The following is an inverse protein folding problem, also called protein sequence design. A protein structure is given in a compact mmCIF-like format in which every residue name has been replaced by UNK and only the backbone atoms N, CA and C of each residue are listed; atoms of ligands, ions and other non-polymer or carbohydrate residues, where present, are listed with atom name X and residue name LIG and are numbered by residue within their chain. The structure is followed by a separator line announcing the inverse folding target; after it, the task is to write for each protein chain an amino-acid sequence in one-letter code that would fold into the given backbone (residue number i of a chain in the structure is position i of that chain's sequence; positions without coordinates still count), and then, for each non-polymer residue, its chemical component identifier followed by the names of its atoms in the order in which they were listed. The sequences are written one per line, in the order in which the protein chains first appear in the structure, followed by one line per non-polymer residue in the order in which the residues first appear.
data_IF_889101089161
#
_entry.id   IF_889101089161
#
_cell.length_a   1.000
_cell.length_b   1.000
_cell.length_c   1.000
_cell.angle_alpha   90.00
_cell.angle_beta   90.00
_cell.angle_gamma   90.00
#
_symmetry.space_group_name_H-M   'P 1'
#
loop_
_entity.id
_entity.type
_entity.pdbx_description
1 polymer ?
#
# COMPACT_ATOMS: atom_id res chain seq x y z
N UNK A 1 -7.10 -0.64 5.52
CA UNK A 1 -7.19 -1.60 4.68
C UNK A 1 -5.50 -2.12 4.28
N UNK A 2 -5.28 -2.41 3.91
CA UNK A 2 -3.77 -2.75 3.16
C UNK A 2 -3.44 -2.74 2.16
N UNK A 3 -4.91 -1.97 0.83
CA UNK A 3 -4.85 -2.15 -0.26
C UNK A 3 -4.89 -0.87 -0.77
N UNK A 4 -3.49 -0.68 -1.79
CA UNK A 4 -3.70 1.04 -2.47
C UNK A 4 -3.32 0.78 -4.15
N UNK A 5 -2.54 1.80 -4.25
CA UNK A 5 -1.98 2.10 -5.85
C UNK A 5 -0.93 0.78 -6.03
N UNK A 6 0.00 0.52 -4.98
CA UNK A 6 0.90 -0.79 -5.20
C UNK A 6 0.48 -1.57 -5.93
N UNK A 7 -0.85 -1.98 -5.40
CA UNK A 7 -1.52 -2.70 -6.33
C UNK A 7 -2.02 -2.83 -7.40
N UNK A 8 -2.46 -1.35 -8.29
CA UNK A 8 -2.70 -1.37 -9.41
C UNK A 8 -0.96 -1.16 -9.89
N UNK A 9 -0.11 -1.14 -9.71
CA UNK A 9 1.27 -0.98 -10.15
C UNK A 9 2.09 -2.54 -10.34
N UNK A 10 1.33 -3.47 -9.47
CA UNK A 10 1.82 -4.89 -10.08
C UNK A 10 1.25 -5.58 -11.13
N UNK A 11 0.50 -4.92 -12.16
CA UNK A 11 0.44 -5.99 -13.63
C UNK A 11 1.77 -5.17 -14.28
N UNK A 12 1.91 -4.15 -14.25
CA UNK A 12 3.38 -2.93 -14.72
C UNK A 12 4.76 -3.85 -14.45
N UNK A 13 4.75 -4.26 -12.75
CA UNK A 13 5.52 -4.88 -11.91
C UNK A 13 5.90 -6.15 -12.75
N UNK A 14 4.72 -6.89 -13.50
CA UNK A 14 4.72 -8.41 -13.83
C UNK A 14 5.59 -8.17 -15.08
N UNK A 15 4.64 -7.36 -15.79
CA UNK A 15 5.09 -7.26 -17.52
C UNK A 15 6.23 -6.68 -17.85
N UNK A 16 7.27 -5.91 -16.77
CA UNK A 16 8.04 -5.41 -17.33
C UNK A 16 9.44 -6.03 -16.45
N UNK A 17 9.26 -6.55 -15.55
CA UNK A 17 10.10 -7.49 -14.52
C UNK A 17 10.15 -8.76 -14.84
N UNK A 18 9.38 -9.33 -15.31
CA UNK A 18 8.72 -10.86 -16.10
C UNK A 18 8.02 -11.05 -15.18
N UNK A 19 7.45 -12.95 -15.28
CA UNK A 19 6.79 -13.65 -14.73
C UNK A 19 7.62 -14.31 -13.29
N UNK A 20 8.38 -14.85 -13.50
CA UNK A 20 9.49 -15.66 -12.44
C UNK A 20 9.96 -14.89 -11.70
N UNK A 21 11.11 -13.35 -12.09
CA UNK A 21 11.93 -12.86 -11.17
C UNK A 21 10.73 -12.18 -10.72
N UNK A 22 9.52 -11.73 -10.84
CA UNK A 22 8.27 -10.81 -10.43
C UNK A 22 7.78 -11.76 -8.93
N UNK A 23 7.60 -12.97 -9.05
CA UNK A 23 7.06 -14.22 -8.37
C UNK A 23 8.02 -14.31 -7.79
N UNK A 24 9.01 -14.51 -7.67
CA UNK A 24 10.46 -15.07 -6.98
C UNK A 24 10.45 -13.69 -5.97
N UNK A 25 10.45 -12.72 -6.45
CA UNK A 25 10.73 -11.57 -5.38
C UNK A 25 9.41 -10.74 -4.18
N UNK A 26 8.61 -11.77 -4.93
CA UNK A 26 7.15 -11.57 -3.97
C UNK A 26 6.96 -12.72 -3.04
N UNK A 27 7.27 -13.58 -3.22
CA UNK A 27 7.30 -15.49 -2.95
C UNK A 27 8.18 -14.83 -1.41
N UNK A 28 9.28 -14.14 -1.55
CA UNK A 28 10.34 -13.80 -0.64
C UNK A 28 10.31 -12.70 0.20
N UNK A 29 9.51 -11.69 -0.47
CA UNK A 29 9.00 -10.57 0.35
C UNK A 29 7.97 -10.71 1.30
N UNK A 30 6.79 -11.08 1.09
CA UNK A 30 5.58 -11.48 1.49
C UNK A 30 5.73 -11.92 2.71
N UNK A 31 6.83 -13.04 3.15
CA UNK A 31 6.56 -13.67 3.94
C UNK A 31 7.77 -12.97 5.11
N UNK A 32 8.76 -11.70 4.82
CA UNK A 32 9.27 -10.90 5.47
C UNK A 32 8.20 -9.96 6.04
N UNK A 33 7.53 -9.32 5.28
CA UNK A 33 6.55 -8.32 5.60
C UNK A 33 5.56 -9.17 6.44
N UNK A 34 5.07 -10.31 6.67
CA UNK A 34 4.50 -10.54 7.17
C UNK A 34 5.04 -11.13 8.70
N UNK A 35 6.30 -11.96 8.94
CA UNK A 35 7.06 -11.56 9.93
C UNK A 35 6.80 -10.34 10.60
N UNK A 36 7.96 -9.12 10.10
CA UNK A 36 7.37 -8.04 10.52
C UNK A 36 6.21 -7.77 11.38
N UNK A 37 5.14 -7.63 10.78
CA UNK A 37 3.69 -7.69 10.93
C UNK A 37 3.37 -8.30 12.38
N UNK A 38 4.04 -9.79 12.65
CA UNK A 38 3.74 -10.67 13.27
C UNK A 38 4.25 -10.88 14.48
N UNK A 39 5.46 -10.09 14.29
CA UNK A 39 6.45 -9.27 15.60
C UNK A 39 6.17 -8.12 16.36
N UNK A 40 5.52 -7.32 15.33
CA UNK A 40 5.28 -5.97 16.23
C UNK A 40 3.83 -6.28 16.70
N UNK A 41 2.72 -7.19 16.24
CA UNK A 41 1.83 -7.43 17.21
C UNK A 41 2.59 -8.16 18.62
N UNK A 42 3.49 -9.26 18.42
CA UNK A 42 3.68 -9.68 19.56
C UNK A 42 4.28 -9.09 20.66
N UNK A 43 5.27 -7.98 20.00
CA UNK A 43 5.81 -7.15 21.08
C UNK A 43 4.95 -6.15 21.23
N UNK A 44 3.61 -5.70 20.84
CA UNK A 44 3.03 -5.32 21.48
C UNK A 44 2.24 -5.76 22.77
N UNK A 45 1.56 -6.98 22.59
CA UNK A 45 1.23 -8.17 23.41
C UNK A 45 1.98 -8.30 24.52
N UNK A 46 3.04 -8.41 24.32
CA UNK A 46 4.29 -8.60 25.26
C UNK A 46 4.25 -7.11 26.28
N UNK A 47 4.38 -5.89 25.52
CA UNK A 47 4.10 -4.59 26.13
C UNK A 47 2.97 -4.37 26.83
N UNK A 48 1.85 -5.06 26.72
CA UNK A 48 0.37 -4.91 27.61
C UNK A 48 0.39 -5.73 28.62
N UNK A 49 1.08 -6.82 28.51
CA UNK A 49 1.16 -7.95 29.18
C UNK A 49 2.00 -7.86 30.91
N UNK A 50 3.11 -6.75 30.51
CA UNK A 50 4.39 -6.28 31.26
C UNK A 50 3.60 -4.94 32.44
N UNK A 51 3.15 -3.68 30.81
CA UNK A 51 2.14 -2.83 31.92
C UNK A 51 1.47 -2.84 32.34
N UNK A 52 0.45 -4.43 32.12
CA UNK A 52 -1.07 -4.58 32.86
C UNK A 52 -1.85 -3.69 32.06
N UNK A 53 -3.36 -4.43 31.99
CA UNK A 53 -4.78 -3.80 31.27
C UNK A 53 -4.99 -2.21 31.09
N UNK A 54 -4.01 -1.11 32.13
CA UNK A 54 -4.57 0.16 31.54
C UNK A 54 -3.52 0.55 30.56
N UNK A 55 -2.40 -0.42 29.78
CA UNK A 55 -1.80 0.26 29.36
C UNK A 55 -2.75 0.11 27.57
N UNK A 56 -3.47 -0.98 27.49
CA UNK A 56 -4.48 -1.61 26.65
C UNK A 56 -5.66 -0.83 26.37
N UNK A 57 -5.87 0.30 26.67
CA UNK A 57 -6.96 1.11 27.13
C UNK A 57 -6.69 2.06 25.96
N UNK A 58 -4.98 2.66 26.23
CA UNK A 58 -4.66 3.80 25.19
C UNK A 58 -4.27 3.76 23.87
N UNK A 59 -4.53 4.14 23.16
CA UNK A 59 -4.03 4.03 21.50
C UNK A 59 -2.29 4.23 21.56
N UNK A 60 -1.54 2.92 22.08
CA UNK A 60 -0.26 2.71 21.30
C UNK A 60 0.55 2.55 20.40
N UNK A 61 1.34 3.40 20.15
CA UNK A 61 2.22 4.08 18.79
C UNK A 61 3.50 2.95 18.58
N UNK A 62 3.73 3.02 17.06
CA UNK A 62 5.36 2.28 17.18
C UNK A 62 6.38 2.56 18.02
N UNK A 63 6.58 3.77 17.77
CA UNK A 63 7.11 4.32 18.89
C UNK A 63 7.44 3.75 20.31
N UNK A 64 6.25 3.75 20.59
CA UNK A 64 6.58 3.10 22.10
C UNK A 64 6.60 1.88 22.33
N UNK A 65 6.18 1.19 20.94
CA UNK A 65 6.30 -0.90 21.23
C UNK A 65 7.92 -0.26 20.79
N UNK A 66 8.35 0.44 19.69
CA UNK A 66 9.54 0.00 19.60
C UNK A 66 10.99 0.69 20.92
N UNK A 67 10.04 1.92 21.99
CA UNK A 67 11.10 2.26 22.84
C UNK A 67 11.40 1.36 23.77
N UNK A 68 10.06 0.45 23.96
CA UNK A 68 9.70 -0.40 25.27
C UNK A 68 10.71 -2.02 24.71
N UNK A 69 10.74 -2.33 23.45
CA UNK A 69 11.44 -3.46 22.78
C UNK A 69 13.35 -3.31 22.72
N UNK A 70 13.82 -1.93 22.29
CA UNK A 70 14.84 -1.65 22.31
C UNK A 70 15.67 -0.24 22.69
N UNK A 71 14.59 0.38 23.41
CA UNK A 71 15.15 1.60 24.02
C UNK A 71 14.61 2.59 23.65
N UNK A 72 14.55 4.02 24.31
CA UNK A 72 14.04 5.39 23.72
C UNK A 72 14.52 5.97 22.53
N UNK A 73 15.81 5.33 21.88
CA UNK A 73 16.56 5.84 20.99
C UNK A 73 16.08 5.37 19.60
N UNK A 74 15.66 4.01 19.43
CA UNK A 74 15.09 2.84 18.56
C UNK A 74 13.52 3.68 18.42
N UNK A 75 12.71 3.85 19.41
CA UNK A 75 11.41 4.42 18.99
C UNK A 75 11.54 5.66 18.58
N UNK A 76 12.29 6.95 18.61
CA UNK A 76 12.58 7.73 18.35
C UNK A 76 12.95 8.03 16.45
N UNK A 77 13.74 7.04 16.22
CA UNK A 77 14.31 6.36 14.71
C UNK A 77 12.94 5.64 14.28
N UNK A 78 12.25 5.06 15.13
CA UNK A 78 10.86 4.48 14.43
C UNK A 78 9.76 5.48 14.00
N UNK A 79 9.70 6.30 14.62
CA UNK A 79 9.04 7.33 14.72
C UNK A 79 8.91 8.06 13.26
N UNK A 80 10.83 8.59 13.07
CA UNK A 80 11.24 9.35 12.27
C UNK A 80 10.97 8.48 10.77
N UNK A 81 11.26 7.31 10.69
CA UNK A 81 10.97 6.11 9.81
C UNK A 81 9.49 6.28 9.26
N UNK A 82 8.68 5.85 10.13
CA UNK A 82 7.13 6.03 9.92
C UNK A 82 6.89 7.25 9.57
N UNK A 83 6.89 8.46 9.69
CA UNK A 83 6.21 9.45 9.63
C UNK A 83 7.19 9.70 8.19
N UNK A 84 8.58 9.75 7.44
CA UNK A 84 9.01 9.25 6.12
C UNK A 84 8.34 8.73 5.18
N UNK A 85 7.65 7.50 5.60
CA UNK A 85 7.52 6.45 5.12
C UNK A 85 5.72 6.96 4.57
N UNK A 86 4.98 6.97 5.33
CA UNK A 86 3.52 7.97 5.53
C UNK A 86 4.11 9.08 4.45
N UNK A 87 4.73 9.92 4.86
CA UNK A 87 4.64 11.14 3.45
C UNK A 87 4.54 10.68 2.30
N UNK A 88 6.02 9.76 2.45
CA UNK A 88 6.11 8.84 0.70
C UNK A 88 4.82 8.02 -0.22
N UNK A 89 4.21 7.41 1.23
CA UNK A 89 2.76 6.54 0.50
C UNK A 89 1.75 7.72 0.28
N UNK A 90 1.40 8.89 1.07
CA UNK A 90 0.81 9.74 0.35
C UNK A 90 1.24 10.37 -0.80
N UNK A 91 1.83 11.11 -1.00
CA UNK A 91 2.60 11.46 -2.38
C UNK A 91 2.49 10.32 -2.83
N UNK A 92 2.73 9.36 -3.11
CA UNK A 92 2.25 8.22 -4.60
C UNK A 92 0.72 8.23 -4.63
N UNK A 93 0.02 8.51 -3.59
CA UNK A 93 -1.70 8.39 -3.36
C UNK A 93 -2.17 9.72 -4.37
N UNK A 94 -1.71 10.66 -4.05
CA UNK A 94 -2.21 12.20 -4.66
C UNK A 94 -1.77 12.02 -6.35
N UNK A 95 -0.28 11.53 -6.85
CA UNK A 95 -0.36 11.59 -7.62
C UNK A 95 -1.05 10.57 -9.00
N UNK A 96 -0.83 9.31 -8.47
CA UNK A 96 -2.33 8.20 -8.80
C UNK A 96 -3.65 8.88 -8.75
N UNK A 97 -4.33 9.65 -7.81
CA UNK A 97 -5.50 9.87 -7.43
C UNK A 97 -5.79 10.94 -8.76
N UNK A 98 -4.64 11.80 -8.53
CA UNK A 98 -4.81 13.07 -9.81
C UNK A 98 -4.27 12.93 -11.65
N UNK A 99 -4.01 11.73 -11.72
CA UNK A 99 -3.85 11.03 -13.18
C UNK A 99 -5.35 10.37 -13.09
N UNK A 100 -5.54 9.35 -12.71
CA UNK A 100 -6.89 8.90 -12.73
C UNK A 100 -7.65 10.42 -12.90
N UNK A 101 -7.96 11.13 -12.09
CA UNK A 101 -8.86 12.30 -11.70
C UNK A 101 -8.87 13.16 -13.64
N UNK A 102 -7.51 13.42 -13.97
CA UNK A 102 -7.67 14.02 -15.01
C UNK A 102 -7.82 13.34 -16.42
N UNK A 103 -7.86 11.52 -16.23
CA UNK A 103 -8.29 10.74 -17.03
C UNK A 103 -9.95 10.99 -17.21
N UNK A 104 -10.18 10.92 -15.80
CA UNK A 104 -11.92 11.58 -16.01
C UNK A 104 -12.11 12.79 -16.71
N UNK A 105 -11.34 13.98 -16.25
CA UNK A 105 -11.37 15.17 -16.16
C UNK A 105 -10.53 15.87 -17.48
N UNK A 106 -10.03 15.27 -18.66
CA UNK A 106 -9.13 15.81 -19.55
C UNK A 106 -8.69 17.32 -19.20
N UNK A 107 -9.91 18.03 -19.29
CA UNK A 107 -9.25 19.38 -19.73
C UNK A 107 -8.66 20.38 -18.20
N UNK A 108 -8.74 19.52 -16.99
CA UNK A 108 -7.89 19.92 -16.16
C UNK A 108 -6.45 19.17 -15.93
N UNK A 109 -6.03 20.00 -15.34
CA UNK A 109 -4.12 19.59 -15.43
C UNK A 109 -4.21 19.11 -14.50
N UNK A 110 -3.26 17.66 -14.59
CA UNK A 110 -2.60 17.08 -13.27
C UNK A 110 -2.53 17.69 -12.00
N UNK A 111 -1.57 18.65 -12.07
CA UNK A 111 -0.84 19.80 -11.33
C UNK A 111 -2.25 20.29 -10.69
N UNK A 112 -2.95 20.74 -11.14
CA UNK A 112 -4.11 21.66 -10.31
C UNK A 112 -4.99 20.57 -9.49
N UNK A 113 -5.08 19.14 -10.09
CA UNK A 113 -5.87 18.02 -9.10
C UNK A 113 -5.12 17.84 -8.14
N UNK A 114 -3.67 17.47 -8.20
CA UNK A 114 -3.12 18.04 -7.07
C UNK A 114 -2.76 18.73 -6.08
N UNK A 115 -2.57 20.22 -6.43
CA UNK A 115 -2.65 21.11 -5.64
C UNK A 115 -4.22 21.33 -4.56
N UNK A 116 -5.16 20.92 -5.43
CA UNK A 116 -6.32 20.94 -4.83
C UNK A 116 -6.70 19.58 -3.77
N UNK A 117 -5.50 18.81 -3.82
CA UNK A 117 -6.53 17.34 -2.91
C UNK A 117 -5.65 17.47 -1.76
N UNK A 118 -3.92 18.52 -1.70
CA UNK A 118 -3.58 18.33 -0.41
C UNK A 118 -3.82 18.86 0.86
N UNK A 119 -5.07 20.36 0.26
CA UNK A 119 -5.83 21.08 1.25
C UNK A 119 -6.81 20.05 1.78
N UNK A 120 -7.15 19.54 1.32
CA UNK A 120 -8.73 18.61 1.59
C UNK A 120 -8.01 17.41 2.49
N UNK A 121 -6.80 16.57 2.19
CA UNK A 121 -6.41 15.70 2.45
C UNK A 121 -6.43 16.22 4.00
N UNK A 122 -5.30 17.59 4.08
CA UNK A 122 -4.99 18.30 5.62
C UNK A 122 -6.62 18.48 6.68
N UNK A 123 -7.40 19.18 6.26
CA UNK A 123 -9.06 19.03 6.52
C UNK A 123 -8.98 17.50 6.88
N UNK A 124 -8.69 16.71 6.42
CA UNK A 124 -8.83 15.57 7.08
C UNK A 124 -8.40 15.20 8.20
N UNK A 125 -7.48 15.45 8.22
CA UNK A 125 -6.27 15.23 9.48
C UNK A 125 -7.09 15.58 10.85
N UNK A 126 -7.76 16.80 10.39
CA UNK A 126 -8.02 17.45 11.56
C UNK A 126 -9.39 16.43 12.27
N UNK A 127 -10.06 15.53 11.63
CA UNK A 127 -10.85 14.56 12.53
C UNK A 127 -10.53 13.85 13.28
N UNK A 128 -10.93 14.27 14.80
CA UNK A 128 -9.90 13.70 15.32
C UNK A 128 -10.96 12.70 16.17
N UNK A 129 -12.49 11.93 15.85
CA UNK A 129 -12.88 10.17 15.58
C UNK A 129 -12.89 9.84 14.35
N UNK A 130 -12.20 9.25 13.93
CA UNK A 130 -12.13 8.40 12.73
C UNK A 130 -13.05 6.90 12.76
N UNK A 131 -14.04 7.21 13.82
CA UNK A 131 -15.10 6.10 13.78
C UNK A 131 -16.01 6.24 12.51
N UNK A 132 -16.44 7.27 11.91
CA UNK A 132 -17.07 7.28 10.70
C UNK A 132 -16.11 6.61 9.22
N UNK A 133 -14.58 6.77 9.63
CA UNK A 133 -14.08 6.31 8.40
C UNK A 133 -13.43 4.49 8.51
N UNK A 134 -14.17 4.19 9.51
CA UNK A 134 -14.05 2.30 9.64
C UNK A 134 -15.51 2.20 8.25
N UNK A 135 -16.63 2.38 8.47
CA UNK A 135 -17.80 2.09 7.15
C UNK A 135 -17.44 2.35 5.80
N UNK A 136 -16.44 3.67 5.54
CA UNK A 136 -15.97 4.10 4.81
C UNK A 136 -15.04 3.12 4.23
N UNK A 137 -14.29 2.47 4.98
CA UNK A 137 -13.06 1.92 4.63
C UNK A 137 -13.64 0.45 4.03
N UNK A 138 -14.78 -0.05 5.07
CA UNK A 138 -15.24 -1.19 4.50
C UNK A 138 -15.67 -1.15 3.24
N UNK A 139 -16.65 -0.03 2.85
CA UNK A 139 -17.33 0.51 1.14
C UNK A 139 -16.18 -0.13 0.48
N UNK A 140 -14.57 0.72 0.56
CA UNK A 140 -13.90 0.48 -0.37
C UNK A 140 -13.51 -0.74 -0.42
N UNK A 141 -13.28 -1.29 0.78
CA UNK A 141 -12.39 -2.68 0.73
C UNK A 141 -13.71 -3.33 -0.36
N UNK A 142 -14.83 -3.62 -0.40
CA UNK A 142 -15.77 -4.18 -0.90
C UNK A 142 -15.47 -3.99 -2.55
N UNK A 143 -15.46 -2.60 -3.35
CA UNK A 143 -15.40 -1.93 -3.93
C UNK A 143 -14.10 -2.55 -4.76
N UNK A 144 -12.89 -2.56 -3.83
CA UNK A 144 -11.72 -3.13 -4.52
C UNK A 144 -11.58 -4.88 -4.59
N UNK A 145 -12.39 -5.65 -3.81
CA UNK A 145 -12.93 -6.66 -4.50
C UNK A 145 -13.73 -7.62 -5.46
N UNK A 146 -14.85 -6.28 -5.49
CA UNK A 146 -15.45 -6.34 -6.99
C UNK A 146 -14.68 -5.55 -7.92
N UNK A 147 -13.99 -5.17 -8.40
CA UNK A 147 -12.96 -4.64 -9.47
C UNK A 147 -12.01 -5.77 -9.57
N UNK A 148 -11.15 -6.35 -8.57
CA UNK A 148 -10.16 -7.24 -9.08
C UNK A 148 -11.46 -8.48 -9.02
N UNK A 149 -12.57 -8.57 -8.90
CA UNK A 149 -13.60 -10.07 -9.38
C UNK A 149 -13.59 -9.66 -11.11
N UNK A 150 -13.98 -8.14 -11.30
CA UNK A 150 -14.88 -7.95 -12.89
C UNK A 150 -13.81 -8.37 -13.54
N UNK A 151 -12.26 -7.75 -13.51
CA UNK A 151 -10.77 -7.90 -13.77
C UNK A 151 -10.37 -9.15 -14.08
N UNK A 152 -10.60 -10.68 -12.97
CA UNK A 152 -10.91 -11.61 -13.22
C UNK A 152 -11.73 -12.10 -14.23
N UNK A 153 -13.02 -11.96 -14.37
CA UNK A 153 -14.29 -11.91 -15.07
C UNK A 153 -13.96 -11.54 -16.53
N UNK A 154 -13.20 -10.54 -16.41
CA UNK A 154 -13.08 -10.13 -17.94
C UNK A 154 -11.63 -10.85 -18.90
N UNK A 155 -10.27 -10.87 -17.72
CA UNK A 155 -9.36 -11.79 -18.32
C UNK A 155 -9.45 -13.06 -18.51
N UNK A 156 -10.23 -13.87 -17.77
CA UNK A 156 -10.03 -15.22 -17.95
C UNK A 156 -10.22 -16.02 -19.32
N UNK A 157 -11.84 -15.23 -19.61
CA UNK A 157 -12.31 -15.62 -21.31
C UNK A 157 -10.83 -15.41 -22.15
N UNK A 158 -11.04 -14.35 -22.31
CA UNK A 158 -10.67 -13.66 -22.98
C UNK A 158 -8.28 -14.32 -23.41
N UNK A 159 -8.16 -15.48 -22.04
CA UNK A 159 -6.96 -16.08 -22.60
C UNK A 159 -7.53 -17.44 -22.45
N UNK A 160 -8.48 -17.91 -22.45
CA UNK A 160 -9.34 -19.32 -23.00
C UNK A 160 -9.87 -19.26 -24.37
N UNK A 161 -10.37 -17.89 -25.21
CA UNK A 161 -10.52 -18.00 -26.61
C UNK A 161 -9.43 -18.07 -26.60
N UNK A 162 -8.89 -18.42 -28.56
CA UNK A 162 -7.70 -18.17 -28.66
C UNK A 162 -7.43 -17.18 -29.87
N UNK A 163 -7.89 -15.98 -28.35
CA UNK A 163 -7.64 -14.50 -29.65
C UNK A 163 -6.79 -13.68 -28.15
N UNK A 164 -5.57 -14.41 -28.11
CA UNK A 164 -4.64 -13.91 -27.44
C UNK A 164 -4.11 -13.08 -28.32
N UNK A 165 -3.91 -11.94 -28.98
CA UNK A 165 -3.55 -11.55 -29.65
C UNK A 165 -2.74 -10.54 -29.37
N UNK A 166 -1.83 -10.47 -28.23
CA UNK A 166 -1.16 -9.70 -26.88
C UNK A 166 0.46 -10.43 -27.48
N UNK A 167 1.23 -9.45 -26.78
CA UNK A 167 2.52 -9.86 -26.74
C UNK A 167 2.57 -11.39 -26.12
N UNK A 168 3.92 -11.94 -25.93
CA UNK A 168 3.59 -13.50 -25.61
C UNK A 168 4.15 -13.08 -24.12
N UNK A 169 3.68 -13.58 -23.03
CA UNK A 169 4.02 -13.40 -21.46
C UNK A 169 5.74 -13.35 -21.38
N UNK A 170 5.85 -12.50 -20.81
CA UNK A 170 7.92 -12.00 -20.55
C UNK A 170 7.93 -13.23 -19.37
N UNK A 171 8.67 -14.00 -19.31
CA UNK A 171 9.00 -15.54 -18.68
C UNK A 171 10.13 -14.81 -17.77
N UNK A 172 10.94 -14.13 -18.70
CA UNK A 172 12.50 -12.91 -17.86
C UNK A 172 12.51 -11.75 -18.68
N UNK A 173 12.01 -10.70 -17.51
CA UNK A 173 12.57 -9.43 -17.94
C UNK A 173 13.84 -9.15 -17.76
N UNK A 174 14.01 -7.81 -19.01
CA UNK A 174 15.32 -7.27 -18.53
C UNK A 174 15.96 -6.90 -17.39
N UNK A 175 17.45 -7.33 -17.01
CA UNK A 175 17.72 -7.10 -15.70
C UNK A 175 18.19 -5.18 -15.71
N UNK A 176 17.83 -4.78 -16.66
CA UNK A 176 18.43 -3.10 -17.15
C UNK A 176 17.32 -2.29 -16.35
N UNK A 177 15.80 -3.17 -16.53
CA UNK A 177 14.67 -2.94 -15.87
C UNK A 177 14.44 -2.85 -14.44
N UNK A 178 15.66 -3.82 -14.33
CA UNK A 178 15.09 -4.16 -12.21
C UNK A 178 14.65 -2.72 -11.46
N UNK A 179 15.85 -1.76 -11.65
CA UNK A 179 15.80 -0.51 -10.94
C UNK A 179 13.90 -0.13 -10.90
N UNK A 180 13.95 0.62 -12.47
CA UNK A 180 12.34 0.66 -12.31
C UNK A 180 11.20 -0.39 -11.79
N UNK A 181 11.51 -1.43 -11.93
CA UNK A 181 10.41 -2.40 -10.82
C UNK A 181 10.48 -2.34 -9.09
N UNK A 182 11.85 -2.39 -9.16
CA UNK A 182 11.76 -1.80 -7.71
C UNK A 182 11.43 -0.52 -7.29
N UNK A 183 11.41 0.50 -8.27
CA UNK A 183 11.02 2.21 -7.69
C UNK A 183 9.63 1.79 -7.81
N UNK A 184 8.43 0.74 -8.36
CA UNK A 184 7.30 0.49 -8.82
C UNK A 184 6.50 -0.64 -7.30
N UNK A 185 7.32 -0.89 -6.53
CA UNK A 185 6.88 -1.50 -4.88
C UNK A 185 6.94 -0.56 -4.45
#
# INVERSE_FOLDING_TARGET
GNVGPGCLSMPFIFSEGGLIPSLVILCLFAPACIYGMLLLVWAKHRMVAVLGPSASRRTINFEQVGAFALGEFWGNVIEIFVSVTQLGICSVYFDFCSTNMHAAFPRISVPVFKATMVPVAMSMVMIRHPRGLVAFSTVANLLIFGTLAAIFALVVPHLRGDLYEGEPLKMFGSLSRLPLVFGAI
#
